data_IF_819471903422
#
_entry.id   IF_819471903422
#
_cell.length_a   1.000
_cell.length_b   1.000
_cell.length_c   1.000
_cell.angle_alpha   90.00
_cell.angle_beta   90.00
_cell.angle_gamma   90.00
#
_symmetry.space_group_name_H-M   'P 1'
#
loop_
_entity.id
_entity.type
_entity.pdbx_description
1 polymer ?
#
# COMPACT_ATOMS: atom_id res chain seq x y z
N UNK A 1 -16.24 -4.42 -0.97
CA UNK A 1 -16.08 -3.72 -0.18
C UNK A 1 -16.00 -2.40 -0.76
N UNK A 2 -15.66 -1.02 0.39
CA UNK A 2 -15.47 0.29 -0.35
C UNK A 2 -13.81 0.23 0.76
N UNK A 3 -12.71 0.29 -0.02
CA UNK A 3 -11.52 0.77 0.31
C UNK A 3 -11.10 1.91 0.73
N UNK A 4 -11.32 3.12 1.71
CA UNK A 4 -11.29 4.26 2.00
C UNK A 4 -9.81 4.89 2.44
N UNK A 5 -9.22 5.10 1.01
CA UNK A 5 -8.13 5.98 1.52
C UNK A 5 -7.89 7.56 1.39
N UNK A 6 -7.04 7.95 1.73
CA UNK A 6 -6.61 9.01 1.97
C UNK A 6 -5.60 9.40 0.93
N UNK A 7 -5.66 10.88 0.59
CA UNK A 7 -4.83 11.51 -1.02
C UNK A 7 -3.28 10.86 -0.75
N UNK A 8 -2.86 10.70 0.79
CA UNK A 8 -1.46 10.59 0.27
C UNK A 8 -1.51 8.99 0.42
N UNK A 9 -2.16 8.27 0.75
CA UNK A 9 -2.29 6.56 0.61
C UNK A 9 -2.39 6.71 -1.09
N UNK A 10 -3.15 7.69 -1.61
CA UNK A 10 -3.76 7.07 -2.95
C UNK A 10 -2.57 7.49 -3.93
N UNK A 11 -1.61 8.76 -3.45
CA UNK A 11 -0.21 8.77 -3.90
C UNK A 11 1.19 8.28 -3.88
N UNK A 12 0.47 7.01 -2.62
CA UNK A 12 1.68 5.98 -2.94
C UNK A 12 1.27 4.98 -3.56
N UNK A 13 0.24 4.63 -3.74
CA UNK A 13 -0.16 3.41 -5.20
C UNK A 13 -0.10 3.77 -6.22
N UNK A 14 -0.27 5.24 -6.52
CA UNK A 14 0.19 5.90 -7.73
C UNK A 14 1.79 5.87 -8.17
N UNK A 15 2.72 5.93 -7.29
CA UNK A 15 3.88 6.24 -7.40
C UNK A 15 4.53 4.49 -7.71
N UNK A 16 4.07 3.50 -6.91
CA UNK A 16 3.92 2.06 -7.50
C UNK A 16 3.68 1.19 -8.44
N UNK A 17 2.77 2.54 -9.32
CA UNK A 17 2.10 2.05 -10.52
C UNK A 17 0.79 1.01 -10.18
N UNK A 18 0.30 0.93 -8.67
CA UNK A 18 -0.61 0.18 -8.29
C UNK A 18 -2.02 0.93 -8.52
N UNK A 19 -3.03 0.02 -9.63
CA UNK A 19 -4.54 0.69 -9.89
C UNK A 19 -5.01 0.82 -8.86
N UNK A 20 -6.30 2.19 -8.35
CA UNK A 20 -6.80 2.36 -7.64
C UNK A 20 -7.83 2.39 -7.95
N UNK A 21 -9.65 2.30 -7.27
CA UNK A 21 -10.43 3.23 -7.82
C UNK A 21 -11.31 3.17 -6.70
N UNK A 22 -10.86 4.67 -6.11
CA UNK A 22 -11.72 4.36 -4.40
C UNK A 22 -13.66 4.83 -4.40
N UNK A 23 -13.88 4.69 -5.53
CA UNK A 23 -15.23 4.13 -5.72
C UNK A 23 -15.64 2.69 -6.37
N UNK A 24 -14.52 1.72 -6.58
CA UNK A 24 -15.14 0.53 -6.47
C UNK A 24 -15.04 -0.33 -5.83
N UNK A 25 -15.97 -0.85 -5.84
CA UNK A 25 -16.85 -2.57 -4.65
C UNK A 25 -15.64 -3.18 -4.77
N UNK A 26 -14.40 -3.52 -3.65
CA UNK A 26 -13.61 -4.55 -4.21
C UNK A 26 -14.30 -5.96 -3.66
N UNK A 27 -13.74 -6.74 -4.07
CA UNK A 27 -13.92 -8.08 -3.98
C UNK A 27 -12.93 -8.69 -2.55
N UNK A 28 -13.18 -9.45 -1.73
CA UNK A 28 -11.92 -9.65 -0.48
C UNK A 28 -10.75 -9.91 -1.50
N UNK A 29 -10.89 -11.07 -2.69
CA UNK A 29 -9.61 -11.63 -3.15
C UNK A 29 -9.05 -10.30 -3.80
N UNK A 30 -9.60 -9.25 -4.56
CA UNK A 30 -9.16 -7.93 -5.04
C UNK A 30 -8.63 -6.92 -4.03
N UNK A 31 -9.23 -7.27 -3.08
CA UNK A 31 -8.57 -6.41 -1.79
C UNK A 31 -6.98 -7.17 -0.96
N UNK A 32 -7.08 -8.40 -1.11
CA UNK A 32 -5.81 -9.07 -0.56
C UNK A 32 -4.86 -9.02 -1.89
N UNK A 33 -5.03 -9.15 -3.00
CA UNK A 33 -4.31 -8.73 -3.98
C UNK A 33 -3.36 -7.35 -4.15
N UNK A 34 -4.73 -6.59 -3.53
CA UNK A 34 -4.25 -5.20 -3.65
C UNK A 34 -2.80 -5.34 -2.47
N UNK A 35 -3.56 -5.75 -1.25
CA UNK A 35 -2.44 -5.48 0.27
C UNK A 35 -1.17 -6.39 -0.21
N UNK A 36 -1.12 -7.37 -1.16
CA UNK A 36 0.06 -8.20 -1.40
C UNK A 36 0.98 -6.63 -2.68
N UNK A 37 0.79 -6.47 -3.34
CA UNK A 37 1.19 -5.19 -3.84
C UNK A 37 1.34 -4.27 -3.30
N UNK A 38 1.23 -4.16 -2.14
CA UNK A 38 1.61 -2.58 -1.11
C UNK A 38 2.75 -3.46 -0.22
N UNK A 39 2.68 -4.76 0.11
CA UNK A 39 3.77 -5.73 1.05
C UNK A 39 5.13 -5.71 -0.08
N UNK A 40 4.86 -6.00 -1.41
CA UNK A 40 5.94 -6.20 -2.34
C UNK A 40 6.78 -4.76 -2.23
N UNK A 41 6.13 -3.89 -2.56
CA UNK A 41 6.74 -2.21 -2.40
C UNK A 41 7.63 -2.12 -0.92
N UNK A 42 6.79 -2.17 -0.11
CA UNK A 42 7.42 -2.17 1.32
C UNK A 42 8.60 -3.29 1.53
N UNK A 43 8.54 -4.16 1.04
CA UNK A 43 9.77 -5.24 0.99
C UNK A 43 10.69 -4.23 0.25
N UNK A 44 10.56 -3.76 -1.15
CA UNK A 44 11.60 -3.32 -2.13
C UNK A 44 12.05 -2.00 -1.21
N UNK A 45 11.63 -1.28 -0.90
CA UNK A 45 11.85 -0.14 -0.32
C UNK A 45 12.78 -0.97 0.89
N UNK A 46 12.31 -1.08 1.75
CA UNK A 46 13.63 -2.20 2.65
C UNK A 46 14.38 -2.81 2.65
N UNK A 47 14.65 -3.06 1.46
CA UNK A 47 15.50 -3.55 1.17
C UNK A 47 17.22 -1.96 0.78
N UNK A 48 16.51 -1.51 0.76
CA UNK A 48 17.36 -0.37 0.75
C UNK A 48 18.00 0.17 2.24
N UNK A 49 19.93 0.48 2.00
CA UNK A 49 20.58 0.46 3.25
C UNK A 49 19.90 1.93 3.90
N UNK A 50 19.96 1.97 5.40
CA UNK A 50 19.01 2.78 6.05
C UNK A 50 19.82 3.92 6.05
N UNK A 51 20.34 4.52 5.91
CA UNK A 51 21.11 5.97 5.33
C UNK A 51 20.41 6.76 4.22
N UNK A 52 19.28 5.77 3.28
CA UNK A 52 18.57 6.31 2.59
C UNK A 52 17.18 6.61 2.94
N UNK A 53 17.09 7.84 3.56
CA UNK A 53 16.07 7.90 4.53
C UNK A 53 14.73 8.28 3.71
N UNK A 54 14.82 8.45 2.65
CA UNK A 54 13.43 8.14 1.46
C UNK A 54 13.15 6.95 1.48
N UNK A 55 14.11 6.07 1.18
CA UNK A 55 13.48 4.53 1.04
C UNK A 55 12.86 3.92 2.42
N UNK A 56 13.53 4.24 3.22
CA UNK A 56 13.33 4.12 4.63
C UNK A 56 11.48 4.60 5.19
N UNK A 57 11.71 5.70 4.31
CA UNK A 57 10.18 6.70 4.79
C UNK A 57 9.27 5.98 4.08
N UNK A 58 9.65 5.64 2.91
CA UNK A 58 8.46 4.71 2.08
C UNK A 58 8.22 3.70 2.32
N UNK A 59 8.88 2.70 3.16
CA UNK A 59 8.57 1.51 3.44
C UNK A 59 7.66 1.04 4.30
N UNK A 60 7.98 2.66 5.48
CA UNK A 60 7.19 2.63 6.48
C UNK A 60 5.89 3.29 6.15
N UNK A 61 5.67 3.66 5.05
CA UNK A 61 5.00 4.30 4.62
C UNK A 61 3.70 3.08 3.55
N UNK A 62 4.37 2.51 3.21
CA UNK A 62 3.68 1.19 2.99
C UNK A 62 3.28 0.16 3.57
N UNK A 63 4.16 -0.06 4.49
CA UNK A 63 3.58 -0.86 5.89
C UNK A 63 2.70 -0.23 6.67
N UNK A 64 2.41 0.80 7.18
CA UNK A 64 1.15 1.38 7.52
C UNK A 64 0.00 1.02 6.50
N UNK A 65 0.46 1.50 5.34
CA UNK A 65 -1.27 1.44 4.12
C UNK A 65 -1.32 -0.19 4.00
N UNK A 66 -0.64 -1.13 4.59
CA UNK A 66 -0.24 -2.92 4.28
C UNK A 66 -1.50 -2.95 5.60
N UNK A 67 -0.96 -2.58 6.29
CA UNK A 67 -1.64 -3.03 7.70
C UNK A 67 -3.13 -2.02 7.51
N UNK A 68 -3.50 -1.35 7.34
CA UNK A 68 -4.56 -0.53 6.95
C UNK A 68 -5.22 -1.37 6.36
N UNK A 69 -5.07 -1.84 5.03
CA UNK A 69 -5.69 -2.95 4.07
C UNK A 69 -6.04 -4.47 4.66
N UNK A 70 -5.15 -4.72 5.65
CA UNK A 70 -5.11 -5.83 6.44
C UNK A 70 -6.70 -5.97 7.44
N UNK A 71 -6.02 -4.72 8.14
CA UNK A 71 -7.56 -4.77 9.10
C UNK A 71 -9.24 -4.24 8.50
N UNK A 72 -9.12 -4.30 7.17
CA UNK A 72 -10.54 -4.02 6.82
C UNK A 72 -10.74 -5.31 6.38
N UNK A 73 -10.07 -6.51 5.75
CA UNK A 73 -9.97 -7.88 5.58
C UNK A 73 -10.09 -8.71 6.81
N UNK A 74 -9.83 -8.35 8.05
CA UNK A 74 -10.46 -9.17 9.22
C UNK A 74 -11.52 -9.35 9.77
#
# INVERSE_FOLDING_TARGET
MIIKLNEEEIKLLKKAEIEFDPTKDYSEDEALELADMVFDQEIEYSNYPSSNKKAVKLAVDYSELYDKLQNLLS
#
